data_IF_188478832358
#
_entry.id   IF_188478832358
#
_cell.length_a   1.000
_cell.length_b   1.000
_cell.length_c   1.000
_cell.angle_alpha   90.00
_cell.angle_beta   90.00
_cell.angle_gamma   90.00
#
_symmetry.space_group_name_H-M   'P 1'
#
loop_
_entity.id
_entity.type
_entity.pdbx_description
1 polymer ?
#
# COMPACT_ATOMS: atom_id res chain seq x y z
N UNK A 1 9.53 3.63 -22.20
CA UNK A 1 8.47 4.18 -22.13
C UNK A 1 7.37 3.38 -22.39
N UNK A 2 5.64 3.82 -21.84
CA UNK A 2 5.01 2.74 -21.62
C UNK A 2 4.28 1.82 -23.03
N UNK A 3 4.83 2.77 -24.02
CA UNK A 3 4.26 2.34 -25.78
C UNK A 3 5.31 0.94 -25.75
N UNK A 4 6.63 0.93 -25.47
CA UNK A 4 7.10 0.02 -25.54
C UNK A 4 6.92 -1.49 -24.98
N UNK A 5 6.18 -1.24 -23.86
CA UNK A 5 5.50 -2.38 -23.26
C UNK A 5 5.37 -3.79 -24.18
N UNK A 6 5.78 -4.57 -24.05
CA UNK A 6 5.10 -5.85 -24.68
C UNK A 6 4.16 -6.87 -23.74
N UNK A 7 3.88 -6.33 -22.58
CA UNK A 7 3.50 -7.44 -21.79
C UNK A 7 1.81 -7.01 -21.32
N UNK A 8 0.91 -7.70 -20.97
CA UNK A 8 -0.73 -7.61 -20.81
C UNK A 8 -0.79 -6.87 -19.94
N UNK A 9 -0.27 -7.22 -19.08
CA UNK A 9 -0.24 -6.45 -17.20
C UNK A 9 0.96 -5.67 -16.55
N UNK A 10 0.95 -4.78 -16.46
CA UNK A 10 1.89 -4.03 -15.74
C UNK A 10 1.57 -3.43 -14.24
N UNK A 11 2.14 -3.80 -13.45
CA UNK A 11 1.99 -4.17 -11.79
C UNK A 11 3.32 -2.99 -11.35
N UNK A 12 2.89 -2.01 -10.78
CA UNK A 12 3.48 -1.21 -9.99
C UNK A 12 4.25 -1.81 -8.51
N UNK A 13 5.06 -1.88 -7.98
CA UNK A 13 5.53 -2.30 -7.21
C UNK A 13 6.05 -0.75 -5.97
N UNK A 14 5.41 -0.40 -5.29
CA UNK A 14 5.30 1.12 -4.60
C UNK A 14 5.74 0.64 -3.07
N UNK A 15 6.38 1.56 -2.89
CA UNK A 15 6.85 2.00 -1.56
C UNK A 15 5.69 2.34 -0.34
N UNK A 16 5.08 2.02 0.77
CA UNK A 16 4.32 2.56 1.51
C UNK A 16 4.52 3.33 2.81
N UNK A 17 4.07 4.71 2.63
CA UNK A 17 4.25 6.10 3.22
C UNK A 17 3.10 5.82 4.23
N UNK A 18 3.33 6.16 5.66
CA UNK A 18 1.92 6.17 6.66
C UNK A 18 2.55 7.80 7.42
N UNK A 19 1.38 8.09 8.02
CA UNK A 19 1.34 9.58 8.68
C UNK A 19 2.06 11.14 7.99
N UNK A 20 3.03 10.84 7.31
CA UNK A 20 4.18 11.63 6.55
C UNK A 20 5.17 11.59 5.46
N UNK A 21 5.26 12.08 4.54
CA UNK A 21 5.97 11.98 3.56
C UNK A 21 7.46 11.28 3.46
N UNK A 22 7.81 11.23 4.12
CA UNK A 22 9.09 10.64 4.80
C UNK A 22 8.93 9.32 6.01
N UNK A 23 8.30 8.91 5.74
CA UNK A 23 7.97 7.61 7.11
C UNK A 23 7.35 6.47 6.48
N UNK A 24 8.22 5.65 5.75
CA UNK A 24 7.95 4.07 5.39
C UNK A 24 7.80 3.06 6.01
N UNK A 25 7.08 2.22 5.33
CA UNK A 25 6.99 0.84 5.69
C UNK A 25 8.13 -0.13 5.61
N UNK A 26 9.52 -0.02 5.81
CA UNK A 26 10.39 -0.72 5.19
C UNK A 26 10.19 -2.18 4.49
N UNK A 27 9.69 -2.91 4.66
CA UNK A 27 9.30 -4.38 4.65
C UNK A 27 7.84 -4.57 3.92
N UNK A 28 7.29 -3.56 3.42
CA UNK A 28 6.27 -3.83 3.02
C UNK A 28 5.94 -2.65 1.52
N UNK A 29 5.20 -3.64 0.56
CA UNK A 29 5.14 -3.30 -0.27
C UNK A 29 3.89 -3.19 -0.89
N UNK A 30 3.33 -1.70 -1.72
CA UNK A 30 1.76 -2.02 -2.63
C UNK A 30 1.97 -1.98 -4.14
N UNK A 31 1.03 -2.93 -4.56
CA UNK A 31 0.98 -3.42 -5.58
C UNK A 31 -0.51 -2.98 -6.27
N UNK A 32 -0.98 -1.72 -5.66
CA UNK A 32 -2.51 -1.43 -6.31
C UNK A 32 -2.17 -0.79 -7.37
N UNK A 33 -1.57 0.11 -7.82
CA UNK A 33 -1.36 1.02 -9.49
C UNK A 33 -0.88 0.16 -10.48
N UNK A 34 -1.79 -0.11 -11.54
CA UNK A 34 -1.33 -1.34 -12.54
C UNK A 34 -2.07 -0.28 -13.72
N UNK A 35 -1.24 -1.34 -15.17
CA UNK A 35 -1.78 -0.56 -16.54
C UNK A 35 -1.79 -2.07 -17.40
N UNK A 36 -2.82 -1.76 -18.04
CA UNK A 36 -3.35 -2.63 -18.95
C UNK A 36 -3.43 -1.84 -20.54
N UNK A 37 -3.57 -2.63 -21.72
CA UNK A 37 -4.03 -2.31 -22.89
C UNK A 37 -5.49 -2.64 -23.09
N UNK A 38 -6.10 -1.17 -23.35
CA UNK A 38 -7.77 -1.56 -23.45
C UNK A 38 -8.10 -2.72 -23.95
N UNK A 39 -7.27 -2.91 -25.20
CA UNK A 39 -7.82 -4.34 -26.15
C UNK A 39 -7.68 -5.61 -24.97
N UNK A 40 -6.91 -5.90 -24.30
CA UNK A 40 -6.97 -7.07 -23.09
C UNK A 40 -7.88 -6.33 -21.78
N UNK A 41 -8.07 -5.55 -21.42
CA UNK A 41 -9.72 -5.42 -20.89
C UNK A 41 -11.07 -6.03 -20.75
N UNK A 42 -11.03 -7.35 -20.24
CA UNK A 42 -12.38 -7.60 -20.06
C UNK A 42 -13.38 -6.92 -18.84
N UNK A 43 -13.06 -6.86 -17.38
CA UNK A 43 -13.52 -6.09 -17.02
C UNK A 43 -12.35 -5.79 -15.37
N UNK A 44 -13.04 -4.13 -14.93
CA UNK A 44 -12.44 -3.59 -13.90
C UNK A 44 -12.20 -4.37 -12.45
N UNK A 45 -12.96 -4.75 -12.16
CA UNK A 45 -12.98 -6.07 -11.06
C UNK A 45 -11.70 -7.51 -11.56
N UNK A 46 -11.82 -7.58 -12.75
CA UNK A 46 -10.80 -8.94 -13.32
C UNK A 46 -9.23 -7.88 -13.05
N UNK A 47 -9.24 -6.55 -13.58
CA UNK A 47 -8.04 -5.97 -12.84
C UNK A 47 -7.60 -6.06 -12.14
N UNK A 48 -8.50 -5.54 -10.63
CA UNK A 48 -8.64 -5.73 -9.14
C UNK A 48 -7.85 -6.86 -8.82
N UNK A 49 -8.69 -8.35 -9.60
CA UNK A 49 -8.08 -9.44 -8.49
C UNK A 49 -6.76 -10.16 -9.36
N UNK A 50 -6.29 -9.70 -10.54
CA UNK A 50 -5.20 -10.03 -10.72
C UNK A 50 -4.02 -10.17 -9.77
N UNK A 51 -3.27 -11.19 -9.74
CA UNK A 51 -2.02 -11.65 -8.68
C UNK A 51 -0.99 -10.72 -8.71
N UNK A 52 0.09 -10.12 -8.07
CA UNK A 52 1.35 -9.26 -8.55
C UNK A 52 2.32 -10.60 -8.26
N UNK A 53 2.00 -11.35 -9.05
CA UNK A 53 3.43 -12.44 -9.49
C UNK A 53 3.13 -13.11 -10.58
N UNK A 54 4.14 -13.17 -11.13
CA UNK A 54 4.67 -13.53 -12.68
C UNK A 54 4.54 -15.34 -12.17
N UNK A 55 3.91 -15.91 -13.03
CA UNK A 55 4.06 -17.34 -12.61
C UNK A 55 4.62 -17.98 -14.38
N UNK A 56 5.17 -19.36 -13.59
CA UNK A 56 6.15 -20.17 -14.91
C UNK A 56 4.81 -20.83 -15.33
N UNK A 57 5.33 -21.31 -16.62
CA UNK A 57 5.25 -21.59 -17.72
C UNK A 57 4.56 -22.99 -17.30
N UNK A 58 5.35 -24.05 -16.50
CA UNK A 58 4.66 -25.46 -16.99
C UNK A 58 3.27 -25.67 -15.46
N UNK A 59 2.51 -24.11 -15.37
CA UNK A 59 1.29 -23.99 -14.21
C UNK A 59 0.27 -24.09 -15.16
N UNK A 60 -0.21 -25.20 -15.44
CA UNK A 60 -1.23 -25.74 -16.67
C UNK A 60 -2.63 -24.91 -16.15
N UNK A 61 -2.68 -25.16 -14.57
CA UNK A 61 -3.98 -24.43 -13.40
C UNK A 61 -3.98 -22.81 -14.40
N UNK A 62 -3.30 -22.23 -15.37
CA UNK A 62 -3.23 -20.75 -15.53
C UNK A 62 -4.00 -20.87 -16.91
N UNK A 63 -4.51 -21.70 -17.32
CA UNK A 63 -5.12 -22.00 -19.00
C UNK A 63 -6.86 -21.65 -18.70
N UNK A 64 -7.24 -22.12 -17.38
CA UNK A 64 -8.30 -22.02 -16.29
C UNK A 64 -8.70 -20.53 -15.63
N UNK A 65 -7.54 -20.28 -14.68
CA UNK A 65 -7.38 -18.92 -14.26
C UNK A 65 -7.30 -18.40 -14.85
N UNK A 66 -8.26 -17.01 -14.44
CA UNK A 66 -8.61 -15.63 -15.12
C UNK A 66 -7.72 -14.89 -14.63
N UNK A 67 -7.10 -15.08 -12.81
CA UNK A 67 -5.79 -14.02 -12.40
C UNK A 67 -4.92 -13.80 -12.46
N UNK A 68 -4.61 -15.56 -12.79
CA UNK A 68 -2.79 -15.24 -12.81
C UNK A 68 -3.01 -15.14 -14.63
N UNK A 69 -0.97 -14.54 -14.80
CA UNK A 69 -0.75 -13.94 -15.24
C UNK A 69 0.65 -14.59 -16.24
N UNK A 70 1.18 -15.23 -16.98
CA UNK A 70 2.53 -15.14 -17.30
C UNK A 70 2.96 -14.14 -17.79
N UNK A 71 2.22 -13.65 -18.78
CA UNK A 71 2.75 -12.12 -19.30
C UNK A 71 2.35 -10.67 -18.78
N UNK A 72 2.93 -10.87 -17.74
CA UNK A 72 2.68 -10.03 -16.36
C UNK A 72 4.10 -8.88 -16.56
N UNK A 73 4.32 -7.77 -16.18
CA UNK A 73 5.81 -6.95 -15.55
C UNK A 73 5.22 -6.53 -14.59
N UNK A 74 6.25 -6.64 -13.64
CA UNK A 74 5.75 -6.04 -11.62
C UNK A 74 7.81 -4.86 -12.24
N UNK A 75 7.21 -3.65 -11.90
CA UNK A 75 8.05 -2.37 -11.77
C UNK A 75 8.52 -2.03 -10.73
N UNK A 76 9.65 -2.19 -10.45
CA UNK A 76 10.15 -2.65 -9.23
C UNK A 76 10.31 -1.32 -8.18
N UNK A 77 10.44 -0.02 -9.11
CA UNK A 77 10.41 1.13 -8.56
C UNK A 77 9.55 1.91 -8.75
N UNK A 78 7.82 0.97 -8.69
CA UNK A 78 7.00 1.61 -9.26
C UNK A 78 6.55 3.20 -8.45
N UNK A 79 6.89 3.58 -7.61
CA UNK A 79 7.04 4.56 -7.27
C UNK A 79 6.15 4.77 -5.33
N UNK A 80 5.21 5.64 -5.31
CA UNK A 80 4.78 6.09 -3.73
C UNK A 80 3.60 5.17 -3.44
N UNK A 81 3.08 5.17 -2.50
CA UNK A 81 1.70 4.89 -1.93
C UNK A 81 2.14 5.64 -0.52
N UNK A 82 1.05 6.86 -0.62
CA UNK A 82 1.14 7.23 0.47
C UNK A 82 -1.04 7.11 1.28
N UNK A 83 -0.56 6.86 3.01
CA UNK A 83 -1.36 6.70 3.35
C UNK A 83 -1.41 6.73 4.94
N UNK A 84 -3.00 7.23 5.34
CA UNK A 84 -3.04 7.57 6.93
C UNK A 84 -2.71 9.08 6.89
N UNK A 85 -2.17 10.32 6.10
CA UNK A 85 -2.00 11.53 5.86
C UNK A 85 -3.16 12.25 6.40
N UNK A 86 -3.18 12.26 7.85
CA UNK A 86 -4.28 13.02 8.24
C UNK A 86 -3.95 13.09 9.62
N UNK A 87 -4.91 14.61 10.23
CA UNK A 87 -4.69 14.83 11.92
C UNK A 87 -4.86 13.49 12.74
N UNK A 88 -4.16 13.64 13.70
CA UNK A 88 -4.80 12.28 15.12
C UNK A 88 -6.58 12.43 15.11
N UNK A 89 -6.74 13.46 14.88
CA UNK A 89 -8.40 13.23 15.13
C UNK A 89 -9.13 12.41 13.69
N UNK A 90 -8.50 13.17 12.62
CA UNK A 90 -9.27 12.75 11.66
C UNK A 90 -9.05 11.10 11.12
N UNK A 91 -7.87 10.61 11.68
CA UNK A 91 -7.56 9.26 11.54
C UNK A 91 -8.08 8.20 12.43
N UNK A 92 -7.73 8.72 13.41
CA UNK A 92 -9.27 8.12 14.94
C UNK A 92 -10.13 7.86 13.77
N UNK A 93 -11.04 8.98 13.81
CA UNK A 93 -12.77 8.81 13.04
C UNK A 93 -12.06 8.32 11.65
N UNK A 94 -11.59 7.98 10.88
CA UNK A 94 -10.88 7.37 9.77
C UNK A 94 -10.96 5.74 10.57
N UNK A 95 -10.38 5.52 11.34
CA UNK A 95 -10.38 3.96 11.58
C UNK A 95 -11.58 3.17 12.16
N UNK A 96 -12.77 4.77 12.67
CA UNK A 96 -14.13 4.07 13.16
C UNK A 96 -15.01 3.76 12.19
N UNK A 97 -14.05 4.48 10.56
CA UNK A 97 -15.46 4.03 9.59
C UNK A 97 -14.58 3.48 8.47
N UNK A 98 -13.75 2.75 8.45
CA UNK A 98 -13.06 1.93 7.42
C UNK A 98 -13.22 0.97 7.24
N UNK A 99 -13.17 0.07 6.52
CA UNK A 99 -13.72 -1.57 5.89
C UNK A 99 -13.66 -2.36 7.30
N UNK A 100 -12.60 -1.97 7.96
CA UNK A 100 -12.03 -2.91 8.86
C UNK A 100 -12.36 -1.97 10.54
N UNK A 101 -13.38 -1.71 10.43
CA UNK A 101 -14.15 -0.84 11.74
C UNK A 101 -14.29 -1.44 13.14
N UNK A 102 -15.29 -2.38 12.72
CA UNK A 102 -15.26 -3.84 13.52
C UNK A 102 -13.93 -3.88 14.31
N UNK A 103 -12.96 -4.49 13.34
CA UNK A 103 -12.20 -4.95 13.90
C UNK A 103 -11.45 -3.99 15.15
N UNK A 104 -10.88 -2.78 14.40
CA UNK A 104 -10.75 -1.24 15.02
C UNK A 104 -11.11 -1.35 16.84
N UNK A 105 -12.85 -1.66 16.41
CA UNK A 105 -14.10 -1.13 17.94
C UNK A 105 -13.27 -2.11 18.73
N UNK A 106 -13.13 -3.63 18.20
CA UNK A 106 -12.77 -5.20 18.82
C UNK A 106 -11.44 -4.63 19.60
N UNK A 107 -10.72 -4.04 18.91
CA UNK A 107 -9.00 -3.66 19.50
C UNK A 107 -9.14 -2.47 20.73
N UNK A 108 -10.15 -2.05 20.52
CA UNK A 108 -10.30 -1.19 21.73
C UNK A 108 -9.40 0.19 22.08
N UNK A 109 -8.24 0.36 21.07
CA UNK A 109 -7.94 1.18 20.60
C UNK A 109 -8.08 2.79 20.69
N UNK A 110 -7.41 3.84 21.77
CA UNK A 110 -8.28 5.03 22.10
C UNK A 110 -7.63 6.10 21.19
N UNK A 111 -8.44 7.16 21.27
CA UNK A 111 -7.49 8.22 20.28
C UNK A 111 -6.38 8.71 21.20
N UNK A 112 -6.09 8.52 22.23
CA UNK A 112 -4.55 8.64 22.36
C UNK A 112 -3.19 7.92 22.09
N UNK A 113 -3.87 6.56 21.52
CA UNK A 113 -3.17 5.96 21.43
C UNK A 113 -2.54 6.07 20.01
N UNK A 114 -3.85 6.96 19.48
CA UNK A 114 -3.63 7.20 17.80
C UNK A 114 -2.57 8.42 17.77
N UNK A 115 -2.81 9.31 18.35
CA UNK A 115 -1.57 10.03 18.86
C UNK A 115 -0.25 9.65 19.29
N UNK A 116 0.16 8.64 19.86
CA UNK A 116 1.00 8.19 20.38
C UNK A 116 1.81 7.41 19.08
N UNK A 117 0.69 6.22 18.29
CA UNK A 117 1.18 6.08 17.27
C UNK A 117 2.11 6.91 16.19
N UNK A 118 1.74 8.06 15.82
CA UNK A 118 2.08 9.36 15.23
C UNK A 118 3.40 9.47 15.42
N UNK A 119 3.13 10.14 16.80
CA UNK A 119 4.48 10.67 17.68
C UNK A 119 5.44 9.59 17.58
N UNK A 120 5.37 8.62 18.20
CA UNK A 120 6.48 7.14 18.53
C UNK A 120 6.85 6.85 16.62
N UNK A 121 5.96 6.94 15.70
CA UNK A 121 6.72 6.68 14.10
C UNK A 121 6.43 5.21 14.32
N UNK A 122 5.31 4.24 14.34
CA UNK A 122 4.86 2.85 14.29
C UNK A 122 3.02 2.83 14.26
N UNK A 123 2.89 1.72 13.25
CA UNK A 123 1.36 1.61 13.13
C UNK A 123 1.47 0.01 13.67
N UNK A 124 -0.22 0.10 14.12
CA UNK A 124 -0.67 -1.29 14.69
C UNK A 124 -1.20 -2.55 13.89
N UNK A 125 -1.42 -1.97 12.33
CA UNK A 125 -2.02 -2.75 11.70
C UNK A 125 -0.47 -3.38 10.81
N UNK A 126 -1.09 -5.14 10.92
CA UNK A 126 -0.26 -5.44 10.19
C UNK A 126 -0.94 -6.00 9.09
N UNK A 127 -0.20 -5.91 8.06
CA UNK A 127 -0.56 -6.45 6.61
C UNK A 127 -0.30 -8.41 6.09
N UNK A 128 0.54 -8.34 6.72
CA UNK A 128 1.22 -9.89 6.68
C UNK A 128 0.63 -10.98 7.37
N UNK A 129 -0.65 -10.60 8.55
CA UNK A 129 -0.99 -11.46 9.38
C UNK A 129 -2.73 -11.72 8.77
N UNK A 130 -2.50 -12.97 8.57
CA UNK A 130 -3.54 -13.93 7.52
C UNK A 130 -5.28 -13.32 8.58
N UNK A 131 -6.65 -12.99 7.57
CA UNK A 131 -7.47 -12.51 8.05
C UNK A 131 -8.76 -13.24 9.33
N UNK A 132 -8.08 -14.70 9.88
CA UNK A 132 -8.69 -15.06 10.39
C UNK A 132 -8.05 -15.13 11.71
N UNK A 133 -6.97 -14.20 11.73
CA UNK A 133 -5.58 -14.07 13.18
C UNK A 133 -5.95 -12.18 12.95
N UNK A 134 -7.42 -12.10 12.97
CA UNK A 134 -7.54 -10.53 13.44
C UNK A 134 -6.52 -9.56 15.03
N UNK A 135 -7.33 -10.37 15.78
CA UNK A 135 -6.66 -10.27 17.10
C UNK A 135 -5.34 -9.95 17.22
N UNK A 136 -3.73 -10.57 16.32
CA UNK A 136 -3.26 -9.81 15.91
C UNK A 136 -2.71 -8.88 15.10
N UNK A 137 -3.49 -8.63 13.98
CA UNK A 137 -3.75 -7.78 12.80
C UNK A 137 -3.06 -6.48 13.66
N UNK A 138 -4.05 -5.86 15.01
CA UNK A 138 -4.34 -4.98 15.18
C UNK A 138 -3.43 -4.43 17.00
N UNK A 139 -2.27 -5.73 17.04
CA UNK A 139 -1.70 -5.60 18.09
C UNK A 139 0.02 -5.41 18.23
N UNK A 140 0.03 -5.27 16.43
CA UNK A 140 1.17 -5.29 16.35
C UNK A 140 2.34 -3.70 16.07
N UNK A 141 2.93 -3.41 16.90
CA UNK A 141 4.08 -2.02 16.77
C UNK A 141 4.95 -2.55 16.10
N UNK A 142 4.49 -2.21 14.62
CA UNK A 142 5.46 -2.48 13.50
C UNK A 142 6.26 -0.82 13.18
N UNK A 143 7.52 -0.32 13.49
CA UNK A 143 8.12 0.76 12.95
C UNK A 143 8.34 1.08 12.20
N UNK A 144 8.07 2.39 11.92
CA UNK A 144 8.12 3.24 10.50
C UNK A 144 9.64 3.62 10.76
N UNK A 145 9.51 3.68 9.30
CA UNK A 145 11.68 4.27 9.57
C UNK A 145 11.20 5.68 8.65
N UNK A 146 12.12 6.94 9.08
CA UNK A 146 12.36 7.77 8.21
C UNK A 146 13.38 7.72 7.20
N UNK A 147 12.57 8.24 6.20
CA UNK A 147 13.74 7.97 4.85
C UNK A 147 14.02 9.44 4.45
N UNK A 148 15.15 9.31 3.70
CA UNK A 148 15.65 10.77 3.09
C UNK A 148 14.85 11.01 2.48
N UNK A 149 14.81 12.50 2.00
CA UNK A 149 14.20 13.72 1.44
C UNK A 149 14.27 13.29 0.01
N UNK A 150 15.38 12.81 -0.63
CA UNK A 150 15.80 12.19 -1.89
C UNK A 150 14.99 11.29 -2.13
N UNK A 151 14.21 10.16 -1.40
CA UNK A 151 13.31 9.37 -1.94
C UNK A 151 12.24 9.62 -1.52
N UNK A 152 11.90 10.82 -1.59
CA UNK A 152 10.05 11.18 -2.05
C UNK A 152 9.52 12.06 -3.55
N UNK A 153 8.55 12.22 -4.06
CA UNK A 153 8.28 12.66 -5.00
C UNK A 153 8.99 14.04 -5.22
N UNK A 154 10.00 14.11 -6.54
CA UNK A 154 10.47 15.56 -7.20
C UNK A 154 9.49 16.79 -6.54
N UNK A 155 8.15 16.57 -6.83
CA UNK A 155 7.00 17.86 -6.58
C UNK A 155 7.11 17.92 -4.87
N UNK A 156 7.33 17.11 -4.35
CA UNK A 156 7.79 17.04 -2.63
C UNK A 156 8.95 18.24 -2.44
N UNK A 157 9.69 17.60 -3.09
CA UNK A 157 10.91 17.90 -2.86
C UNK A 157 11.26 19.52 -3.08
N UNK A 158 10.31 19.83 -4.18
CA UNK A 158 10.58 21.48 -4.80
C UNK A 158 9.67 22.12 -4.47
N UNK A 159 8.88 21.75 -2.86
CA UNK A 159 7.65 22.22 -2.43
C UNK A 159 8.04 21.84 -0.57
N UNK A 160 8.92 21.58 -0.06
CA UNK A 160 9.18 21.34 1.03
C UNK A 160 8.23 22.01 2.28
N UNK A 161 8.87 23.46 2.36
CA UNK A 161 7.86 24.84 2.75
C UNK A 161 6.81 24.42 3.20
N UNK A 162 5.80 24.44 2.04
CA UNK A 162 4.53 23.78 1.80
C UNK A 162 4.09 22.57 3.06
N UNK A 163 5.17 22.00 2.24
CA UNK A 163 4.82 20.66 3.15
C UNK A 163 5.13 20.14 4.47
N UNK A 164 5.92 21.41 5.17
CA UNK A 164 7.01 20.47 6.55
C UNK A 164 6.44 20.24 7.65
N UNK A 165 4.75 20.87 7.71
CA UNK A 165 3.94 20.11 9.19
C UNK A 165 3.82 17.99 8.25
N UNK A 166 3.69 17.56 7.42
CA UNK A 166 3.96 16.43 6.74
C UNK A 166 5.08 15.75 6.71
N UNK A 167 6.29 16.31 7.12
CA UNK A 167 7.50 15.90 7.08
C UNK A 167 7.93 15.56 8.62
N UNK A 168 8.70 14.32 8.77
CA UNK A 168 8.70 13.33 10.10
C UNK A 168 10.40 14.27 10.42
#
# INVERSE_FOLDING_TARGET
NLKDLKEKVIIFKQKMFYYKFNLVLKNFHWYGTRAFKKKNLTTFQWMRQVKPKKYNWWRLDILWKKDKYRNLKIIENGGWHFTQLKSPKDLYYKFLNDEHHDEFELSKVKFSKVKDMIKKRYTIYSHFIDKRNWKDRWNNKIKLTKVSNREMPIFLLKNLNKYKKWLA
#
